data_IF_629316403085
#
_entry.id   IF_629316403085
#
_cell.length_a   1.000
_cell.length_b   1.000
_cell.length_c   1.000
_cell.angle_alpha   90.00
_cell.angle_beta   90.00
_cell.angle_gamma   90.00
#
_symmetry.space_group_name_H-M   'P 1'
#
loop_
_entity.id
_entity.type
_entity.pdbx_description
1 polymer ?
#
# COMPACT_ATOMS: atom_id res chain seq x y z
N UNK A 1 -4.05 6.09 -25.10
CA UNK A 1 -4.37 4.79 -23.98
C UNK A 1 -4.11 5.08 -22.82
N UNK A 2 -5.14 5.48 -21.81
CA UNK A 2 -4.97 5.67 -20.69
C UNK A 2 -4.29 4.53 -19.73
N UNK A 3 -3.34 5.14 -18.98
CA UNK A 3 -2.58 3.77 -18.41
C UNK A 3 -2.65 3.96 -16.91
N UNK A 4 -3.14 3.29 -16.73
CA UNK A 4 -3.94 2.65 -14.79
C UNK A 4 -2.25 2.30 -13.91
N UNK A 5 -1.66 2.72 -13.14
CA UNK A 5 -1.00 2.50 -12.41
C UNK A 5 -1.16 0.99 -12.01
N UNK A 6 -0.25 0.55 -11.96
CA UNK A 6 -0.76 -0.75 -11.51
C UNK A 6 0.48 -1.54 -10.27
N UNK A 7 0.33 -1.75 -9.32
CA UNK A 7 0.86 -1.84 -7.99
C UNK A 7 0.64 -3.26 -7.19
N UNK A 8 1.72 -3.84 -6.59
CA UNK A 8 1.62 -4.96 -5.99
C UNK A 8 0.47 -4.67 -4.67
N UNK A 9 -0.60 -4.96 -4.23
CA UNK A 9 -1.38 -5.27 -3.35
C UNK A 9 -1.08 -6.15 -2.31
N UNK A 10 -0.69 -5.02 -1.20
CA UNK A 10 -0.13 -5.29 0.01
C UNK A 10 -0.02 -3.84 0.68
N UNK A 11 -0.09 -4.38 2.22
CA UNK A 11 -0.45 -3.52 3.59
C UNK A 11 0.88 -2.59 3.30
N UNK A 12 1.77 -2.54 3.33
CA UNK A 12 2.51 -1.09 3.04
C UNK A 12 2.61 -0.58 1.80
N UNK A 13 2.26 -0.98 0.52
CA UNK A 13 1.80 -0.09 -0.67
C UNK A 13 0.70 0.49 -0.51
N UNK A 14 -0.09 0.00 0.05
CA UNK A 14 -1.81 0.85 0.71
C UNK A 14 -1.23 1.66 1.33
N UNK A 15 -0.64 1.35 2.42
CA UNK A 15 0.23 2.57 3.54
C UNK A 15 1.08 3.88 2.82
N UNK A 16 1.76 3.60 2.06
CA UNK A 16 2.24 4.36 1.13
C UNK A 16 1.68 5.57 0.15
N UNK A 17 0.83 4.76 -0.54
CA UNK A 17 -0.31 5.22 -1.41
C UNK A 17 -1.00 6.15 -0.76
N UNK A 18 -1.39 5.74 0.75
CA UNK A 18 -2.40 6.77 1.53
C UNK A 18 -1.41 7.93 2.19
N UNK A 19 -0.39 7.62 2.73
CA UNK A 19 0.98 8.66 3.23
C UNK A 19 1.21 9.67 1.63
N UNK A 20 1.42 9.55 0.48
CA UNK A 20 1.28 10.08 -0.50
C UNK A 20 0.11 10.64 -1.06
N UNK A 21 -1.16 10.39 -0.87
CA UNK A 21 -1.80 11.25 -1.21
C UNK A 21 -2.60 12.53 0.28
N UNK A 22 -2.36 11.62 0.96
CA UNK A 22 -2.58 12.99 1.93
C UNK A 22 -1.25 13.95 2.33
N UNK A 23 -0.21 13.59 2.09
CA UNK A 23 1.34 14.67 1.47
C UNK A 23 0.73 15.83 0.63
N UNK A 24 0.14 15.29 -0.15
CA UNK A 24 -0.34 16.21 -1.42
C UNK A 24 -1.16 16.95 -0.90
N UNK A 25 -2.28 16.51 -0.38
CA UNK A 25 -3.52 16.87 -0.21
C UNK A 25 -3.88 17.05 1.20
N UNK A 26 -3.48 17.82 2.46
CA UNK A 26 -3.32 18.12 3.80
C UNK A 26 -4.53 17.27 4.27
N UNK A 27 -5.47 18.55 3.75
CA UNK A 27 -6.97 18.55 4.43
C UNK A 27 -7.79 17.33 4.44
N UNK A 28 -7.14 16.14 3.68
CA UNK A 28 -7.95 15.28 3.32
C UNK A 28 -7.45 14.09 5.00
N UNK A 29 -9.31 13.97 5.38
CA UNK A 29 -8.70 13.32 6.67
C UNK A 29 -8.12 11.75 6.40
N UNK A 30 -7.77 11.14 7.24
CA UNK A 30 -7.11 9.89 7.08
C UNK A 30 -8.27 8.50 6.59
N UNK A 31 -9.68 8.49 7.75
CA UNK A 31 -10.29 7.48 7.20
C UNK A 31 -10.96 8.07 5.91
N UNK A 32 -11.16 8.99 4.99
CA UNK A 32 -11.60 9.44 4.30
C UNK A 32 -10.31 8.75 3.11
N UNK A 33 -9.35 8.95 3.27
CA UNK A 33 -8.24 8.86 2.23
C UNK A 33 -8.33 7.17 2.48
N UNK A 34 -8.86 6.29 3.07
CA UNK A 34 -8.67 4.75 3.16
C UNK A 34 -9.93 4.36 2.37
N UNK A 35 -11.13 5.12 2.36
CA UNK A 35 -12.38 4.94 1.82
C UNK A 35 -12.31 5.40 0.13
N UNK A 36 -11.33 6.26 -0.22
CA UNK A 36 -11.17 6.51 -2.00
C UNK A 36 -10.09 5.88 -1.90
N UNK A 37 -9.11 5.31 -1.49
CA UNK A 37 -8.24 4.61 -1.91
C UNK A 37 -8.94 3.47 -2.32
N UNK A 38 -9.70 2.58 -1.57
CA UNK A 38 -10.52 1.49 -1.61
C UNK A 38 -11.60 1.40 -3.07
N UNK A 39 -11.97 2.45 -2.92
CA UNK A 39 -12.84 2.88 -3.96
C UNK A 39 -12.33 2.79 -5.71
N UNK A 40 -10.73 3.23 -5.17
CA UNK A 40 -9.83 3.27 -6.42
C UNK A 40 -9.39 1.75 -6.59
N UNK A 41 -9.56 0.90 -6.29
CA UNK A 41 -9.39 -0.40 -6.90
C UNK A 41 -10.42 -1.27 -6.86
N UNK A 42 -11.76 -0.79 -6.94
CA UNK A 42 -13.16 -1.22 -6.95
C UNK A 42 -13.85 -1.90 -6.01
N UNK A 43 -13.34 -1.82 -4.70
CA UNK A 43 -13.81 -1.85 -3.45
C UNK A 43 -15.07 -1.08 -2.98
N UNK A 44 -15.94 -1.65 -2.53
CA UNK A 44 -17.25 -1.10 -1.90
C UNK A 44 -17.14 -0.34 -0.43
N UNK A 45 -16.15 -0.45 -0.01
CA UNK A 45 -15.12 0.31 1.30
C UNK A 45 -13.91 -0.52 1.64
N UNK A 46 -13.33 0.56 3.04
CA UNK A 46 -12.02 0.02 3.28
C UNK A 46 -12.14 -1.18 3.72
N UNK A 47 -12.95 -1.13 4.68
CA UNK A 47 -13.09 -2.83 5.43
C UNK A 47 -13.21 -3.90 4.26
N UNK A 48 -13.87 -3.94 3.18
CA UNK A 48 -13.80 -4.93 2.30
C UNK A 48 -12.40 -4.99 1.29
N UNK A 49 -12.00 -4.06 1.16
CA UNK A 49 -10.63 -3.92 1.00
C UNK A 49 -9.49 -4.79 1.78
N UNK A 50 -10.12 -4.56 3.48
CA UNK A 50 -8.98 -5.15 4.78
C UNK A 50 -9.05 -6.77 3.95
N UNK A 51 -9.99 -6.87 4.54
CA UNK A 51 -10.72 -8.17 4.25
C UNK A 51 -9.97 -9.52 2.79
N UNK A 52 -9.41 -8.68 1.59
CA UNK A 52 -8.97 -9.30 0.80
C UNK A 52 -7.87 -8.78 0.97
N UNK A 53 -7.26 -8.24 1.45
CA UNK A 53 -5.61 -7.87 1.94
C UNK A 53 -4.88 -8.90 2.54
N UNK A 54 -5.90 -9.21 4.12
CA UNK A 54 -5.24 -10.02 4.79
C UNK A 54 -5.47 -11.82 4.33
N UNK A 55 -6.19 -11.35 2.89
CA UNK A 55 -6.48 -13.36 2.17
C UNK A 55 -4.94 -13.38 1.21
N UNK A 56 -4.59 -12.15 1.00
CA UNK A 56 -3.70 -12.27 -0.26
C UNK A 56 -2.06 -12.01 0.34
N UNK A 57 -2.02 -11.64 1.63
CA UNK A 57 -0.58 -11.18 2.17
C UNK A 57 0.34 -12.39 2.72
N UNK A 58 -0.16 -13.68 2.49
CA UNK A 58 1.06 -14.72 2.74
C UNK A 58 1.42 -15.44 1.61
N UNK A 59 0.96 -15.16 -0.08
CA UNK A 59 1.59 -16.37 -0.89
C UNK A 59 1.36 -15.84 -2.34
N UNK A 60 0.60 -14.91 -2.56
CA UNK A 60 0.26 -14.30 -3.84
C UNK A 60 1.03 -12.89 -4.15
N UNK A 61 1.85 -12.68 -5.22
CA UNK A 61 2.21 -11.57 -5.75
C UNK A 61 0.15 -10.94 -6.70
N UNK A 62 -1.07 -10.69 -5.71
CA UNK A 62 -1.44 -9.57 -6.29
C UNK A 62 -1.30 -8.28 -6.65
N UNK A 63 -1.69 -7.98 -8.25
CA UNK A 63 -1.06 -6.90 -8.75
C UNK A 63 -2.44 -6.06 -9.10
N UNK A 64 -3.16 -4.85 -8.81
CA UNK A 64 -4.59 -4.24 -8.76
C UNK A 64 -4.07 -3.40 -9.55
N UNK A 65 -4.86 -2.69 -10.39
CA UNK A 65 -4.88 -1.52 -11.21
C UNK A 65 -5.76 -0.15 -10.50
N UNK A 66 -5.27 0.99 -10.07
CA UNK A 66 -5.70 2.04 -9.39
C UNK A 66 -6.19 2.92 -10.61
N UNK A 67 -7.43 3.22 -10.47
CA UNK A 67 -8.41 4.11 -11.13
C UNK A 67 -8.02 5.71 -10.27
N UNK A 68 -7.94 6.08 -11.48
CA UNK A 68 -7.31 7.70 -11.00
C UNK A 68 -9.35 8.30 -11.00
N UNK A 69 -10.09 8.12 -11.91
CA UNK A 69 -11.47 8.77 -11.99
C UNK A 69 -12.37 7.92 -10.91
N UNK A 70 -11.81 6.98 -10.61
CA UNK A 70 -12.64 6.67 -9.25
C UNK A 70 -12.21 6.50 -8.38
N UNK A 71 -11.41 7.36 -7.95
CA UNK A 71 -10.53 7.65 -6.76
C UNK A 71 -10.94 9.48 -6.64
N UNK A 72 -11.05 10.00 -7.92
CA UNK A 72 -11.36 11.41 -7.93
C UNK A 72 -13.13 11.48 -7.34
N UNK A 73 -13.58 10.67 -7.88
CA UNK A 73 -15.13 10.64 -7.94
C UNK A 73 -15.35 10.31 -6.35
N UNK A 74 -14.82 9.30 -5.67
CA UNK A 74 -14.60 8.92 -4.27
C UNK A 74 -14.39 10.10 -3.05
N UNK A 75 -13.64 10.96 -3.67
CA UNK A 75 -12.69 12.05 -2.49
C UNK A 75 -14.07 13.38 -2.89
N UNK A 76 -14.33 13.44 -4.10
CA UNK A 76 -15.47 14.72 -4.17
C UNK A 76 -16.84 13.89 -3.69
N UNK A 77 -17.87 12.63 -3.65
CA UNK A 77 -18.14 12.49 -2.76
C UNK A 77 -17.95 12.81 -1.12
N UNK A 78 -17.01 12.85 -0.80
CA UNK A 78 -16.45 12.55 0.56
C UNK A 78 -16.11 14.29 1.41
N UNK A 79 -16.39 15.08 0.04
CA UNK A 79 -16.62 16.87 0.24
C UNK A 79 -15.25 17.31 -0.38
N UNK A 80 -14.02 16.20 -1.06
CA UNK A 80 -12.74 17.47 -1.20
C UNK A 80 -13.22 17.23 -2.96
N UNK A 81 -14.14 18.59 -3.14
CA UNK A 81 -13.89 19.15 -4.91
C UNK A 81 -12.90 19.64 -5.61
N UNK A 82 -12.95 19.56 -6.40
CA UNK A 82 -11.97 20.45 -7.28
C UNK A 82 -10.33 20.01 -7.38
N UNK A 83 -10.17 18.56 -6.69
CA UNK A 83 -8.87 17.99 -7.13
C UNK A 83 -8.26 17.55 -8.41
N UNK A 84 -7.57 17.65 -9.05
CA UNK A 84 -6.78 17.75 -10.59
C UNK A 84 -7.15 15.94 -10.57
N UNK A 85 -7.39 15.41 -12.07
CA UNK A 85 -7.14 14.19 -12.22
C UNK A 85 -6.00 13.79 -12.51
N UNK A 86 -5.21 14.77 -13.24
CA UNK A 86 -3.99 14.68 -13.38
C UNK A 86 -3.10 14.41 -12.77
N UNK A 87 -3.31 15.37 -11.32
CA UNK A 87 -2.31 15.07 -10.27
C UNK A 87 -2.46 13.87 -9.39
N UNK A 88 -3.95 13.56 -9.69
CA UNK A 88 -4.50 11.97 -8.65
C UNK A 88 -3.41 10.93 -9.79
N UNK A 89 -3.70 11.07 -11.12
CA UNK A 89 -2.72 10.37 -12.03
C UNK A 89 -1.55 10.03 -11.52
N UNK A 90 -0.73 11.44 -11.73
CA UNK A 90 0.77 11.44 -11.56
C UNK A 90 1.25 10.77 -9.98
N UNK A 91 -0.08 11.32 -8.81
CA UNK A 91 0.47 10.27 -7.60
C UNK A 91 0.76 9.62 -7.46
N UNK A 92 -0.25 8.46 -7.92
CA UNK A 92 -0.96 6.76 -8.17
C UNK A 92 1.19 6.12 -9.02
N UNK A 93 1.17 6.79 -9.80
CA UNK A 93 2.90 6.87 -10.53
C UNK A 93 3.89 6.83 -9.99
N UNK A 94 4.10 7.62 -9.30
CA UNK A 94 5.30 8.50 -8.51
C UNK A 94 5.61 8.05 -7.68
N UNK A 95 4.71 7.24 -6.75
CA UNK A 95 4.71 6.65 -5.05
C UNK A 95 6.03 6.00 -5.20
N UNK A 96 7.08 6.31 -4.92
CA UNK A 96 8.19 5.01 -4.50
C UNK A 96 7.72 3.78 -3.79
N UNK A 97 6.87 3.10 -4.41
CA UNK A 97 6.50 1.88 -3.73
C UNK A 97 7.58 1.25 -2.98
N UNK A 98 7.39 0.67 -1.52
CA UNK A 98 8.68 0.25 -1.01
C UNK A 98 8.44 -1.18 -1.60
N UNK A 99 10.01 -1.76 -1.42
CA UNK A 99 10.57 -2.75 -2.36
C UNK A 99 10.29 -4.27 -1.55
N UNK A 100 9.73 -5.70 -2.59
CA UNK A 100 8.96 -6.55 -2.70
C UNK A 100 8.77 -7.15 -1.08
N UNK A 101 10.24 -7.23 -0.26
CA UNK A 101 10.34 -8.54 0.67
C UNK A 101 9.86 -7.71 2.16
N UNK A 102 9.09 -6.48 2.42
CA UNK A 102 8.84 -6.33 3.96
C UNK A 102 7.49 -7.36 3.97
N UNK A 103 6.33 -7.58 3.64
CA UNK A 103 5.34 -8.17 3.68
C UNK A 103 5.21 -9.69 3.48
N UNK A 104 6.51 -10.29 3.12
CA UNK A 104 6.37 -11.73 2.83
C UNK A 104 6.76 -12.57 4.23
N UNK A 105 5.73 -13.56 4.90
CA UNK A 105 6.22 -14.54 6.05
C UNK A 105 7.28 -15.13 5.28
N UNK A 106 7.58 -15.87 4.01
CA UNK A 106 8.64 -16.67 3.93
C UNK A 106 9.65 -15.83 3.88
N UNK A 107 10.38 -14.20 3.68
CA UNK A 107 11.58 -13.74 4.10
C UNK A 107 11.48 -13.87 5.77
N UNK A 108 10.42 -13.07 6.48
CA UNK A 108 10.66 -13.30 7.98
C UNK A 108 11.17 -14.84 8.47
N UNK A 109 10.57 -16.02 7.81
CA UNK A 109 11.22 -17.35 8.23
C UNK A 109 12.87 -17.59 7.17
N UNK A 110 13.22 -17.02 6.25
CA UNK A 110 14.02 -16.96 5.92
C UNK A 110 15.46 -15.92 6.95
N UNK A 111 15.36 -14.82 6.97
CA UNK A 111 15.56 -14.10 8.05
C UNK A 111 16.06 -14.56 9.12
N UNK A 112 14.87 -15.29 9.97
CA UNK A 112 15.19 -16.11 11.49
C UNK A 112 16.05 -17.47 11.23
N UNK A 113 15.81 -17.98 9.93
CA UNK A 113 16.82 -18.86 9.68
C UNK A 113 18.78 -18.96 9.54
N UNK A 114 18.54 -17.73 8.81
CA UNK A 114 19.91 -17.22 8.52
C UNK A 114 20.66 -15.77 9.34
N UNK A 115 19.93 -15.73 10.49
CA UNK A 115 20.64 -14.67 11.57
C UNK A 115 21.91 -15.19 11.89
N UNK A 116 22.91 -14.53 11.71
CA UNK A 116 24.53 -15.17 11.90
C UNK A 116 24.11 -15.08 13.42
N UNK A 117 24.44 -16.48 13.89
CA UNK A 117 24.47 -16.90 15.54
C UNK A 117 25.91 -16.30 15.31
N UNK A 118 25.83 -15.14 16.77
CA UNK A 118 26.92 -14.62 17.14
C UNK A 118 27.85 -15.33 17.46
N UNK A 119 29.31 -15.48 16.98
CA UNK A 119 30.22 -16.32 17.12
C UNK A 119 30.67 -16.04 18.72
N UNK A 120 29.99 -15.22 19.58
CA UNK A 120 31.14 -15.45 20.68
C UNK A 120 29.97 -15.52 21.73
N UNK A 121 30.36 -16.94 22.18
CA UNK A 121 29.80 -17.67 23.60
C UNK A 121 30.83 -18.74 23.87
N UNK A 122 31.67 -19.28 23.40
CA UNK A 122 32.57 -19.60 24.02
C UNK A 122 33.85 -19.32 24.68
N UNK A 123 33.80 -18.54 25.45
CA UNK A 123 34.89 -17.77 26.77
C UNK A 123 34.66 -19.79 27.16
N UNK A 124 36.09 -20.07 27.29
CA UNK A 124 36.34 -21.26 28.38
C UNK A 124 36.54 -20.47 30.05
N UNK A 125 35.72 -21.22 30.93
CA UNK A 125 36.19 -20.81 32.16
C UNK A 125 37.61 -21.66 32.67
N UNK A 126 38.71 -20.73 33.26
CA UNK A 126 39.90 -21.03 33.89
C UNK A 126 39.28 -20.73 35.76
#
# INVERSE_FOLDING_TARGET
MMMHATIKFSPSNIATLKKALRNQYPKIRSSHADEALAASFGFKSYAAMLAVLNQVSGSARLMVQSDPCLLLLRLDQLGYSGLSLQALRRLTWEVPYPDRWQDDELQQALNGRFAPVAANSDAVPS
#
